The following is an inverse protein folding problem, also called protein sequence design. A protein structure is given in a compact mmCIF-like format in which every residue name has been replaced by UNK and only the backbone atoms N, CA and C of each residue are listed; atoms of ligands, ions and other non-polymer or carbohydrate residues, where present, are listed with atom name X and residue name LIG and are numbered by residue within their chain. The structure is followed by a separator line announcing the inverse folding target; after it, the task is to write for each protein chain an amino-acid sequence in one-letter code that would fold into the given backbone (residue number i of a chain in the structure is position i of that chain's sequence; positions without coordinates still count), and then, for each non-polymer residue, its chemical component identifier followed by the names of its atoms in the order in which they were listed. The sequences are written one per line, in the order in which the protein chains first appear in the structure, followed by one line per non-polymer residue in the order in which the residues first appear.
data_IF_985002126280
#
_entry.id   IF_985002126280
#
_cell.length_a   1.000
_cell.length_b   1.000
_cell.length_c   1.000
_cell.angle_alpha   90.00
_cell.angle_beta   90.00
_cell.angle_gamma   90.00
#
_symmetry.space_group_name_H-M   'P 1'
#
loop_
_entity.id
_entity.type
_entity.pdbx_description
1 polymer ?
#
# COMPACT_ATOMS: atom_id res chain seq x y z
N UNK A 1 -13.60 -10.48 16.77
CA UNK A 1 -13.72 -9.17 17.42
C UNK A 1 -13.50 -8.37 16.17
N UNK A 2 -14.67 -7.09 16.16
CA UNK A 2 -14.23 -6.25 14.98
C UNK A 2 -13.41 -5.47 15.43
N UNK A 3 -12.04 -5.63 14.08
CA UNK A 3 -11.15 -4.86 14.20
C UNK A 3 -12.04 -3.25 14.46
N UNK A 4 -10.96 -2.09 14.63
CA UNK A 4 -11.46 -1.04 14.26
C UNK A 4 -10.71 -0.30 13.27
N UNK A 5 -11.40 0.40 12.49
CA UNK A 5 -10.65 1.23 11.16
C UNK A 5 -9.72 1.67 11.25
N UNK A 6 -9.28 2.43 12.51
CA UNK A 6 -7.41 2.49 12.82
C UNK A 6 -6.38 1.22 13.37
N UNK A 7 -7.04 0.41 13.83
CA UNK A 7 -6.31 -1.15 13.51
C UNK A 7 -6.47 -1.97 12.14
N UNK A 8 -7.50 -1.62 11.56
CA UNK A 8 -7.08 -2.50 9.85
C UNK A 8 -6.27 -1.74 8.97
N UNK A 9 -6.27 -0.16 8.81
CA UNK A 9 -5.11 0.60 8.44
C UNK A 9 -3.83 0.49 8.67
N UNK A 10 -3.28 0.17 10.18
CA UNK A 10 -2.30 -0.25 10.63
C UNK A 10 -1.91 -1.24 10.19
N UNK A 11 -2.52 -2.37 10.10
CA UNK A 11 -2.06 -3.81 9.79
C UNK A 11 -2.15 -3.38 8.08
N UNK A 12 -2.41 -2.91 6.98
CA UNK A 12 -1.89 -3.14 6.29
C UNK A 12 -1.29 -2.11 5.97
N UNK A 13 -0.53 -0.84 7.28
CA UNK A 13 0.58 -0.20 6.75
C UNK A 13 1.64 -1.33 6.62
N UNK A 14 1.69 -1.80 8.21
CA UNK A 14 2.69 -2.61 8.68
C UNK A 14 3.11 -4.06 7.34
N UNK A 15 1.88 -4.38 7.19
CA UNK A 15 2.04 -5.55 6.25
C UNK A 15 2.85 -5.07 4.56
N UNK A 16 2.55 -4.33 4.15
CA UNK A 16 3.40 -3.24 2.96
C UNK A 16 4.72 -3.10 3.68
N UNK A 17 4.73 -2.62 4.65
CA UNK A 17 6.35 -2.27 5.03
C UNK A 17 7.13 -3.60 5.22
N UNK A 18 6.30 -4.49 6.12
CA UNK A 18 7.58 -5.89 6.26
C UNK A 18 7.24 -6.81 4.37
N UNK A 19 6.44 -6.61 3.85
CA UNK A 19 6.54 -7.38 2.26
C UNK A 19 7.44 -6.95 2.22
N UNK A 20 8.08 -5.12 1.73
CA UNK A 20 9.16 -4.65 0.60
C UNK A 20 10.24 -3.82 1.94
N UNK A 21 10.22 -4.85 3.05
CA UNK A 21 11.15 -4.88 4.18
C UNK A 21 11.92 -3.24 4.42
N UNK A 22 10.91 -1.90 4.16
CA UNK A 22 10.75 -1.14 4.69
C UNK A 22 11.07 -0.62 6.02
N UNK A 23 11.99 -0.05 6.26
CA UNK A 23 12.23 0.91 7.53
C UNK A 23 11.16 1.84 8.19
N UNK A 24 11.04 1.81 9.54
CA UNK A 24 10.11 2.75 9.90
C UNK A 24 9.90 4.40 9.31
N UNK A 25 11.86 4.64 9.44
CA UNK A 25 11.67 6.13 8.87
C UNK A 25 11.08 6.10 7.31
N UNK A 26 10.49 5.32 6.69
CA UNK A 26 9.71 5.60 5.31
C UNK A 26 8.35 5.63 5.59
N UNK A 27 7.62 5.24 6.84
CA UNK A 27 6.54 5.31 6.91
C UNK A 27 5.56 6.39 6.50
N UNK A 28 6.13 7.40 6.77
CA UNK A 28 5.54 8.90 6.52
C UNK A 28 5.25 9.12 5.09
N UNK A 29 5.73 8.18 4.10
CA UNK A 29 6.07 8.36 3.08
C UNK A 29 4.49 7.66 2.30
N UNK A 30 4.14 6.72 2.73
CA UNK A 30 2.96 6.15 2.26
C UNK A 30 1.69 7.01 3.55
N UNK A 31 0.23 7.24 2.81
CA UNK A 31 -0.92 7.42 3.65
C UNK A 31 -1.59 6.31 2.82
N UNK A 32 -2.82 6.36 3.87
CA UNK A 32 -4.04 5.55 3.53
C UNK A 32 -4.91 6.29 3.09
N UNK A 33 -5.45 5.77 1.75
CA UNK A 33 -6.65 6.40 1.35
C UNK A 33 -7.90 6.59 1.63
N UNK A 34 -8.41 5.15 1.98
CA UNK A 34 -9.23 4.93 2.64
C UNK A 34 -9.55 3.63 2.92
N UNK A 35 -10.44 3.27 3.99
CA UNK A 35 -10.78 2.23 4.53
C UNK A 35 -12.48 2.13 4.88
N UNK A 36 -12.38 1.16 3.72
CA UNK A 36 -14.03 0.24 3.78
C UNK A 36 -14.03 -1.17 4.24
N UNK A 37 -14.86 -1.19 5.34
CA UNK A 37 -15.55 -2.59 6.10
C UNK A 37 -16.33 -2.96 4.51
N UNK A 38 -16.13 -4.35 4.18
CA UNK A 38 -16.97 -5.08 3.16
C UNK A 38 -17.67 -6.50 3.85
N UNK A 39 -18.95 -6.37 3.82
CA UNK A 39 -20.04 -7.48 4.18
C UNK A 39 -20.31 -7.03 5.76
N UNK A 40 -19.21 -7.85 6.71
CA UNK A 40 -19.19 -7.52 8.08
C UNK A 40 -17.90 -8.07 9.10
N UNK A 41 -17.02 -8.19 8.30
CA UNK A 41 -15.84 -9.21 8.67
C UNK A 41 -14.78 -8.71 7.95
N UNK A 42 -14.52 -8.00 6.83
CA UNK A 42 -12.83 -7.75 6.44
C UNK A 42 -13.07 -6.35 5.93
N UNK A 43 -11.89 -5.85 5.73
CA UNK A 43 -11.71 -4.12 5.47
C UNK A 43 -10.75 -4.55 3.84
N UNK A 44 -11.29 -3.45 2.75
CA UNK A 44 -10.46 -3.29 2.08
C UNK A 44 -9.61 -1.48 2.31
N UNK A 45 -8.72 -2.01 2.75
CA UNK A 45 -7.51 -0.56 3.26
C UNK A 45 -6.89 -0.24 1.54
N UNK A 46 -6.80 1.17 1.01
CA UNK A 46 -6.35 1.36 0.26
C UNK A 46 -5.26 2.79 0.83
N UNK A 47 -3.74 2.00 0.23
CA UNK A 47 -2.16 2.85 0.69
C UNK A 47 -1.95 3.68 -0.73
N UNK A 48 -1.11 4.57 -0.37
CA UNK A 48 -0.65 5.10 -1.54
C UNK A 48 0.82 5.64 -0.84
N UNK A 49 1.79 5.97 -2.15
CA UNK A 49 2.58 7.19 -1.82
C UNK A 49 2.00 8.11 -1.76
N UNK A 50 2.46 9.33 -1.11
CA UNK A 50 2.04 10.79 -1.22
C UNK A 50 2.41 11.55 -1.79
N UNK A 51 1.40 12.12 -3.11
CA UNK A 51 1.57 12.72 -4.06
C UNK A 51 1.50 12.12 -5.29
N UNK A 52 1.49 10.23 -5.40
CA UNK A 52 1.49 9.91 -6.14
C UNK A 52 0.18 8.78 -6.26
N UNK A 53 -0.43 8.71 -7.71
CA UNK A 53 -1.85 8.26 -8.17
C UNK A 53 -1.78 6.84 -7.86
N UNK A 54 -0.61 5.65 -7.42
CA UNK A 54 -0.64 4.23 -7.77
C UNK A 54 -0.93 4.16 -5.93
N UNK A 55 -1.54 3.20 -6.24
CA UNK A 55 -2.94 2.60 -5.24
C UNK A 55 -2.36 1.16 -4.67
N UNK A 56 -2.29 0.62 -3.19
CA UNK A 56 -1.97 -0.88 -3.11
C UNK A 56 -3.61 -1.10 -2.46
N UNK A 57 -3.95 -1.90 -2.96
CA UNK A 57 -5.16 -2.72 -2.15
C UNK A 57 -5.04 -3.41 -1.87
N UNK A 58 -5.17 -3.29 0.20
CA UNK A 58 -5.16 -4.86 1.23
C UNK A 58 -6.33 -4.98 1.75
N UNK A 59 -6.48 -6.45 1.77
CA UNK A 59 -7.60 -7.13 2.09
C UNK A 59 -7.39 -7.61 4.02
N UNK A 60 -7.86 -7.11 4.90
CA UNK A 60 -7.54 -6.94 6.17
C UNK A 60 -8.70 -7.79 6.99
N UNK A 61 -8.57 -8.96 7.26
CA UNK A 61 -9.57 -9.85 8.08
C UNK A 61 -9.81 -9.58 9.52
N UNK A 62 -10.56 -9.25 10.17
CA UNK A 62 -11.20 -9.66 11.27
C UNK A 62 -9.85 -10.65 12.22
N UNK A 63 -9.17 -11.38 11.66
CA UNK A 63 -8.09 -12.45 12.14
C UNK A 63 -7.29 -11.31 12.69
N UNK A 64 -7.07 -10.21 11.99
CA UNK A 64 -5.73 -9.24 12.19
C UNK A 64 -4.78 -9.39 11.02
N UNK A 65 -5.66 -10.40 9.94
CA UNK A 65 -4.65 -10.70 8.89
C UNK A 65 -4.73 -10.17 7.87
N UNK A 66 -3.78 -10.10 6.60
CA UNK A 66 -3.68 -9.42 5.66
C UNK A 66 -3.51 -10.35 4.45
N UNK A 67 -4.78 -10.11 3.11
CA UNK A 67 -4.37 -11.09 2.48
C UNK A 67 -2.98 -10.94 1.72
N UNK A 68 -1.76 -12.13 1.80
CA UNK A 68 -1.20 -11.94 0.50
C UNK A 68 -0.53 -11.43 -0.29
N UNK A 69 -1.90 -11.63 -1.12
CA UNK A 69 -2.27 -11.43 -2.39
C UNK A 69 -2.83 -10.12 -3.11
N UNK A 70 -2.13 -8.79 -2.40
CA UNK A 70 -3.06 -7.81 -2.89
C UNK A 70 -2.50 -7.42 -4.23
N UNK A 71 -3.44 -6.41 -3.95
CA UNK A 71 -3.52 -5.41 -5.49
C UNK A 71 -2.63 -4.55 -5.80
N UNK A 72 -2.05 -4.17 -6.76
CA UNK A 72 -1.46 -2.72 -6.93
C UNK A 72 -2.13 -2.06 -8.69
N UNK A 73 -2.43 -1.35 -8.56
CA UNK A 73 -3.05 -0.24 -9.58
C UNK A 73 -2.53 0.65 -9.96
N UNK A 74 -1.63 1.11 -10.70
CA UNK A 74 -0.71 2.34 -11.65
C UNK A 74 -1.22 3.11 -12.86
N UNK A 75 -2.05 4.29 -12.83
CA UNK A 75 -2.18 4.84 -13.91
C UNK A 75 -1.05 4.77 -15.25
N UNK A 76 -0.01 4.96 -14.25
CA UNK A 76 1.37 4.94 -14.84
C UNK A 76 1.59 3.76 -15.00
N UNK A 77 2.42 3.53 -17.09
CA UNK A 77 2.59 2.66 -17.50
C UNK A 77 4.49 2.22 -16.71
N UNK A 78 5.11 1.47 -16.17
CA UNK A 78 6.46 1.34 -16.22
C UNK A 78 7.34 1.31 -17.56
N UNK A 79 7.03 1.40 -18.50
CA UNK A 79 7.32 2.01 -20.00
C UNK A 79 7.46 3.17 -20.14
N UNK A 80 6.56 4.26 -19.74
CA UNK A 80 6.60 5.74 -19.65
C UNK A 80 7.98 6.58 -18.78
N UNK A 81 8.39 5.95 -18.37
CA UNK A 81 9.48 6.21 -17.45
C UNK A 81 8.96 6.45 -15.88
N UNK A 82 10.63 7.31 -15.50
CA UNK A 82 10.16 7.25 -13.95
C UNK A 82 10.40 8.38 -13.70
N UNK A 83 10.48 9.70 -14.57
CA UNK A 83 11.11 10.74 -14.14
C UNK A 83 9.61 11.32 -12.93
N UNK A 84 8.78 11.27 -12.91
CA UNK A 84 7.59 11.75 -11.33
C UNK A 84 8.47 10.76 -10.25
N UNK A 85 9.06 10.32 -10.35
CA UNK A 85 9.95 9.77 -9.03
C UNK A 85 11.41 9.98 -8.04
N UNK A 86 11.78 11.60 -9.08
CA UNK A 86 12.93 11.97 -8.91
C UNK A 86 13.11 12.54 -7.65
N UNK A 87 11.74 12.91 -7.02
CA UNK A 87 11.78 13.19 -5.72
C UNK A 87 11.63 12.48 -4.10
N UNK A 88 11.52 10.81 -4.84
CA UNK A 88 11.33 10.06 -3.57
C UNK A 88 12.64 9.70 -3.42
N UNK A 89 12.46 9.24 -1.84
CA UNK A 89 13.33 8.54 -1.23
C UNK A 89 13.57 7.09 -2.32
N UNK A 90 15.26 6.56 -3.09
CA UNK A 90 16.10 5.70 -3.48
C UNK A 90 14.83 4.75 -3.33
N UNK A 91 14.72 4.10 -2.43
CA UNK A 91 14.01 2.82 -1.87
C UNK A 91 12.38 2.88 -2.40
N UNK A 92 11.69 3.92 -1.70
CA UNK A 92 10.50 4.12 -2.36
C UNK A 92 10.07 4.37 -3.89
N UNK A 93 11.28 4.76 -4.60
CA UNK A 93 10.92 4.71 -6.25
C UNK A 93 11.14 3.79 -6.43
N UNK A 94 12.17 2.56 -6.11
CA UNK A 94 12.48 1.08 -6.30
C UNK A 94 11.36 0.42 -6.42
N UNK A 95 10.35 0.27 -5.03
CA UNK A 95 9.30 0.10 -4.85
C UNK A 95 8.42 -0.16 -5.67
N UNK A 96 8.10 0.99 -6.05
CA UNK A 96 6.85 1.97 -7.36
C UNK A 96 7.45 1.06 -8.56
N UNK A 97 8.50 1.53 -9.44
CA UNK A 97 9.19 0.75 -10.40
C UNK A 97 9.05 -0.77 -10.63
N UNK A 98 9.32 -1.64 -9.21
CA UNK A 98 9.17 -2.93 -9.04
C UNK A 98 7.63 -3.27 -9.59
N UNK A 99 6.22 -2.74 -8.72
CA UNK A 99 5.00 -2.54 -8.87
C UNK A 99 4.73 -2.62 -10.43
N UNK A 100 4.83 -1.15 -10.59
CA UNK A 100 4.87 -0.79 -11.65
C UNK A 100 5.22 -1.79 -12.85
N UNK A 101 6.42 -2.68 -13.04
CA UNK A 101 6.80 -3.74 -13.81
C UNK A 101 5.87 -4.64 -13.18
N UNK A 102 5.54 -5.38 -12.56
CA UNK A 102 5.41 -6.54 -12.25
C UNK A 102 3.74 -7.20 -12.58
N UNK A 103 3.17 -6.09 -13.25
CA UNK A 103 1.49 -6.53 -13.31
C UNK A 103 1.01 -5.64 -14.50
#
# INVERSE_FOLDING_TARGET
MLLTVDEAQQIALEFLMSEWNISDEYKDWFTVIDCRLIGQSWYIIEVAVAGFPDRWYFQVYDTAECDPNYTFISPIRGCEGYTDLTTLPELIAEILVCERNSR
#
